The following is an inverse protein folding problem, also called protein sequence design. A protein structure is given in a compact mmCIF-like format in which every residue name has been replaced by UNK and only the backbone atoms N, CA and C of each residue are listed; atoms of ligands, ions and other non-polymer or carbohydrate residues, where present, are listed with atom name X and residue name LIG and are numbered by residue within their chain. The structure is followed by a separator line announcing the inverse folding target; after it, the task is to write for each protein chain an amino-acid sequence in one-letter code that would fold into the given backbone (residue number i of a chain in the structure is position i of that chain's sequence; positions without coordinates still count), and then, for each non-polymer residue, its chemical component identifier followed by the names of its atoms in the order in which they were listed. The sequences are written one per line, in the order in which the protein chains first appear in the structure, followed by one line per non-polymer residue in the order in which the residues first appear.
data_IF_484346612627
#
_entry.id   IF_484346612627
#
_cell.length_a   1.000
_cell.length_b   1.000
_cell.length_c   1.000
_cell.angle_alpha   90.00
_cell.angle_beta   90.00
_cell.angle_gamma   90.00
#
_symmetry.space_group_name_H-M   'P 1'
#
loop_
_entity.id
_entity.type
_entity.pdbx_description
1 polymer ?
#
# COMPACT_ATOMS: atom_id res chain seq x y z
N UNK A 1 -26.99 -11.15 1.65
CA UNK A 1 -25.97 -10.09 2.33
C UNK A 1 -24.72 -9.71 1.33
N UNK A 2 -23.99 -10.76 1.27
CA UNK A 2 -22.40 -10.79 0.58
C UNK A 2 -23.14 -10.40 -0.50
N UNK A 3 -23.84 -11.24 -1.46
CA UNK A 3 -24.03 -10.99 -3.02
C UNK A 3 -24.89 -9.53 -3.29
N UNK A 4 -25.42 -9.17 -2.58
CA UNK A 4 -26.12 -7.66 -2.90
C UNK A 4 -24.86 -7.18 -2.69
N UNK A 5 -23.81 -6.88 -2.16
CA UNK A 5 -22.70 -6.02 -2.11
C UNK A 5 -21.82 -6.20 -3.13
N UNK A 6 -21.41 -7.16 -3.84
CA UNK A 6 -20.41 -7.81 -4.63
C UNK A 6 -20.98 -7.73 -6.10
N UNK A 7 -20.60 -6.80 -6.89
CA UNK A 7 -20.34 -6.86 -8.36
C UNK A 7 -20.47 -8.05 -9.68
N UNK A 8 -20.98 -9.01 -9.78
CA UNK A 8 -21.36 -9.63 -11.02
C UNK A 8 -19.52 -10.43 -11.08
N UNK A 9 -19.21 -9.08 -12.18
CA UNK A 9 -17.83 -9.43 -12.63
C UNK A 9 -16.69 -9.01 -12.05
N UNK A 10 -17.07 -9.01 -10.32
CA UNK A 10 -15.81 -8.97 -9.41
C UNK A 10 -15.30 -10.41 -9.27
N UNK A 11 -14.97 -10.97 -10.42
CA UNK A 11 -14.80 -12.14 -9.74
C UNK A 11 -13.81 -13.09 -8.68
N UNK A 12 -12.94 -12.07 -8.79
CA UNK A 12 -11.96 -12.06 -7.43
C UNK A 12 -12.42 -12.31 -6.14
N UNK A 13 -13.08 -11.41 -5.92
CA UNK A 13 -13.86 -11.20 -4.98
C UNK A 13 -15.23 -12.02 -4.69
N UNK A 14 -15.73 -12.45 -5.19
CA UNK A 14 -17.02 -13.66 -5.23
C UNK A 14 -16.21 -14.76 -4.98
N UNK A 15 -15.42 -15.17 -6.20
CA UNK A 15 -14.43 -16.74 -5.13
C UNK A 15 -13.87 -16.46 -3.93
N UNK A 16 -13.57 -15.39 -3.60
CA UNK A 16 -12.93 -14.87 -1.98
C UNK A 16 -13.94 -15.37 -1.34
N UNK A 17 -15.29 -14.32 -1.32
CA UNK A 17 -16.88 -14.96 -0.56
C UNK A 17 -17.11 -16.25 -0.46
N UNK A 18 -16.79 -17.34 -1.62
CA UNK A 18 -17.14 -18.22 -1.85
C UNK A 18 -16.15 -19.61 -0.76
N UNK A 19 -14.98 -19.01 -1.00
CA UNK A 19 -13.79 -19.64 -0.54
C UNK A 19 -14.30 -19.50 0.95
N UNK A 20 -14.29 -18.57 1.48
CA UNK A 20 -14.74 -18.31 3.02
C UNK A 20 -15.93 -18.79 3.16
N UNK A 21 -17.05 -19.22 2.65
CA UNK A 21 -18.24 -19.58 3.00
C UNK A 21 -18.14 -21.18 2.67
N UNK A 22 -17.54 -22.01 1.95
CA UNK A 22 -16.94 -23.07 2.06
C UNK A 22 -16.43 -23.38 3.25
N UNK A 23 -15.26 -22.70 3.42
CA UNK A 23 -14.24 -22.87 4.53
C UNK A 23 -14.74 -23.15 5.90
N UNK A 24 -15.26 -22.27 6.77
CA UNK A 24 -16.60 -21.28 7.24
C UNK A 24 -17.43 -21.33 7.92
N UNK A 25 -18.56 -21.81 7.29
CA UNK A 25 -20.07 -21.81 7.24
C UNK A 25 -20.85 -21.04 6.99
N UNK A 26 -20.21 -19.94 7.15
CA UNK A 26 -20.35 -18.39 7.30
C UNK A 26 -20.25 -17.23 6.69
N UNK A 27 -21.16 -16.13 5.82
CA UNK A 27 -20.87 -15.71 4.53
C UNK A 27 -20.03 -14.96 5.09
N UNK A 28 -18.76 -14.26 4.37
CA UNK A 28 -18.12 -13.02 4.39
C UNK A 28 -18.57 -11.43 5.20
N UNK A 29 -19.79 -11.33 5.00
CA UNK A 29 -20.61 -10.36 5.68
C UNK A 29 -20.66 -10.14 7.05
N UNK A 30 -20.40 -11.53 7.37
CA UNK A 30 -20.31 -11.61 8.84
C UNK A 30 -19.01 -11.72 9.61
N UNK A 31 -18.49 -12.21 8.95
CA UNK A 31 -17.07 -12.02 9.48
C UNK A 31 -16.80 -10.19 9.11
N UNK A 32 -17.08 -9.58 8.23
CA UNK A 32 -16.80 -8.38 8.30
C UNK A 32 -17.24 -7.20 9.27
N UNK A 33 -19.00 -7.84 9.33
CA UNK A 33 -19.17 -7.54 10.93
C UNK A 33 -18.46 -7.93 12.54
N UNK A 34 -17.87 -8.84 12.49
CA UNK A 34 -17.09 -9.07 13.62
C UNK A 34 -15.79 -8.20 13.59
N UNK A 35 -15.43 -7.97 12.37
CA UNK A 35 -13.85 -7.00 11.69
C UNK A 35 -14.84 -5.11 12.10
N UNK A 36 -15.93 -4.96 12.82
CA UNK A 36 -16.06 -3.95 12.11
C UNK A 36 -16.71 -3.57 13.74
N UNK A 37 -16.72 -4.12 14.59
CA UNK A 37 -16.59 -3.75 15.77
C UNK A 37 -15.23 -3.30 16.05
N UNK A 38 -14.98 -1.98 15.67
CA UNK A 38 -13.98 -0.97 16.16
C UNK A 38 -13.46 -0.83 17.82
N UNK A 39 -13.48 -1.89 18.38
CA UNK A 39 -12.73 -2.39 19.33
C UNK A 39 -11.23 -1.94 19.20
N UNK A 40 -10.90 -0.44 19.35
CA UNK A 40 -9.29 -0.17 19.37
C UNK A 40 -8.55 -0.66 20.57
N UNK A 41 -8.06 -2.07 19.75
CA UNK A 41 -7.33 -3.03 20.59
C UNK A 41 -6.16 -2.63 20.88
N UNK A 42 -5.29 -1.09 20.56
CA UNK A 42 -4.46 -0.50 20.69
C UNK A 42 -4.52 0.88 20.71
N UNK A 43 -3.72 1.95 21.72
CA UNK A 43 -3.70 2.94 21.70
C UNK A 43 -2.47 3.24 20.09
N UNK A 44 -3.60 3.72 18.46
CA UNK A 44 -3.15 3.77 17.49
C UNK A 44 -2.67 5.53 17.10
N UNK A 45 -1.01 5.70 16.81
CA UNK A 45 -1.25 7.31 16.15
C UNK A 45 -0.71 6.95 14.78
N UNK A 46 -1.74 6.91 13.96
CA UNK A 46 -1.21 7.18 12.05
C UNK A 46 -1.13 8.11 11.68
N UNK A 47 0.06 7.87 11.06
CA UNK A 47 0.89 9.43 10.47
C UNK A 47 1.03 8.92 8.82
N UNK A 48 0.56 9.96 8.39
CA UNK A 48 0.73 9.64 6.71
C UNK A 48 1.52 10.61 5.75
N UNK A 49 2.82 10.52 5.27
CA UNK A 49 3.44 11.36 4.97
C UNK A 49 2.82 12.04 3.50
N UNK A 50 2.80 13.51 3.38
CA UNK A 50 2.00 13.85 1.70
C UNK A 50 2.99 14.84 1.30
N UNK A 51 2.58 14.96 0.12
CA UNK A 51 3.52 15.95 -0.67
C UNK A 51 2.84 16.15 -1.82
N UNK A 52 2.99 17.64 -2.36
CA UNK A 52 2.46 17.86 -3.60
C UNK A 52 2.78 16.92 -4.61
N UNK A 53 1.68 16.97 -5.62
CA UNK A 53 1.62 15.74 -6.60
C UNK A 53 2.48 15.35 -7.57
N UNK A 54 3.00 16.73 -8.44
CA UNK A 54 3.95 16.37 -9.22
C UNK A 54 5.52 16.17 -8.45
N UNK A 55 5.49 16.64 -7.82
CA UNK A 55 6.67 16.21 -6.95
C UNK A 55 6.96 14.61 -6.32
N UNK A 56 5.64 14.05 -5.64
CA UNK A 56 5.71 12.67 -5.18
C UNK A 56 6.52 12.34 -6.79
N UNK A 57 5.40 12.33 -7.95
CA UNK A 57 5.78 11.59 -9.36
C UNK A 57 6.70 11.74 -10.01
N UNK A 58 7.39 12.89 -9.74
CA UNK A 58 8.87 13.15 -10.06
C UNK A 58 9.99 12.37 -9.27
N UNK A 59 9.49 12.06 -7.93
CA UNK A 59 10.64 11.46 -6.99
C UNK A 59 10.42 10.08 -7.12
N UNK A 60 9.27 9.36 -7.80
CA UNK A 60 8.92 7.82 -8.27
C UNK A 60 9.69 7.81 -9.36
N UNK A 61 9.87 8.72 -10.44
CA UNK A 61 10.75 8.43 -11.47
C UNK A 61 11.98 7.84 -11.31
N UNK A 62 12.53 9.20 -10.82
CA UNK A 62 14.01 8.83 -10.33
C UNK A 62 14.20 7.74 -9.45
N UNK A 63 13.55 7.34 -8.65
CA UNK A 63 13.08 6.04 -7.76
C UNK A 63 13.69 5.06 -8.82
N UNK A 64 13.02 4.90 -10.00
CA UNK A 64 12.40 3.98 -11.47
C UNK A 64 13.44 4.10 -11.60
N UNK A 65 14.35 5.15 -11.99
CA UNK A 65 15.44 5.36 -12.84
C UNK A 65 16.87 4.39 -12.35
N UNK A 66 16.51 5.04 -10.68
CA UNK A 66 18.10 4.75 -10.08
C UNK A 66 18.60 3.12 -9.76
N UNK A 67 16.91 2.35 -9.62
CA UNK A 67 16.34 1.39 -9.25
C UNK A 67 16.97 0.24 -10.94
N UNK A 68 16.97 0.90 -11.87
CA UNK A 68 17.19 0.31 -12.96
C UNK A 68 18.73 0.29 -13.46
N UNK A 69 19.15 1.66 -12.92
CA UNK A 69 21.11 1.55 -13.02
C UNK A 69 21.44 0.92 -12.07
N UNK A 70 20.72 0.67 -10.89
CA UNK A 70 21.54 -0.38 -9.58
C UNK A 70 21.28 -1.70 -10.00
N UNK A 71 21.14 -2.50 -11.14
CA UNK A 71 20.68 -3.73 -11.53
C UNK A 71 19.56 -3.99 -11.25
N UNK A 72 18.24 -3.85 -11.64
CA UNK A 72 16.83 -3.83 -11.25
C UNK A 72 17.19 -5.40 -12.26
N UNK A 73 17.39 -5.50 -13.74
CA UNK A 73 17.44 -5.86 -14.66
C UNK A 73 18.13 -7.03 -14.74
N UNK A 74 19.23 -7.07 -13.36
CA UNK A 74 19.89 -8.18 -14.13
C UNK A 74 19.78 -9.43 -12.52
N UNK A 75 19.19 -8.43 -11.58
CA UNK A 75 18.57 -9.35 -10.31
C UNK A 75 16.83 -9.83 -10.74
N UNK A 76 16.46 -9.95 -12.14
CA UNK A 76 15.79 -10.15 -12.46
C UNK A 76 15.54 -11.54 -12.89
N UNK A 77 16.73 -11.16 -14.32
CA UNK A 77 17.21 -12.62 -14.57
C UNK A 77 17.65 -13.56 -14.17
N UNK A 78 18.52 -12.96 -12.85
CA UNK A 78 18.79 -14.11 -12.19
C UNK A 78 17.97 -14.61 -11.24
N UNK A 79 16.72 -13.76 -11.14
CA UNK A 79 16.02 -14.63 -10.30
C UNK A 79 15.43 -16.06 -11.10
N UNK A 80 14.93 -15.47 -12.73
CA UNK A 80 14.17 -16.49 -13.53
C UNK A 80 15.24 -17.47 -13.31
N UNK A 81 16.67 -17.06 -13.88
CA UNK A 81 17.75 -17.98 -14.42
C UNK A 81 17.66 -19.41 -12.98
N UNK A 82 17.57 -18.97 -11.74
CA UNK A 82 17.41 -19.63 -10.61
C UNK A 82 15.86 -20.46 -10.43
N UNK A 83 15.31 -20.68 -11.88
CA UNK A 83 13.94 -21.30 -11.73
C UNK A 83 12.83 -20.48 -11.35
N UNK A 84 12.73 -19.46 -11.01
CA UNK A 84 11.80 -18.28 -10.48
C UNK A 84 10.35 -18.37 -11.19
N UNK A 85 9.85 -18.97 -11.19
CA UNK A 85 8.59 -19.45 -12.32
C UNK A 85 7.79 -17.42 -12.57
N UNK A 86 7.87 -17.11 -13.40
CA UNK A 86 7.02 -15.68 -13.81
C UNK A 86 5.38 -15.72 -13.37
N UNK A 87 4.78 -16.98 -13.21
CA UNK A 87 3.67 -16.46 -12.22
C UNK A 87 3.42 -17.03 -11.17
N UNK A 88 4.81 -17.04 -10.51
CA UNK A 88 4.93 -16.91 -9.15
C UNK A 88 3.81 -15.33 -8.35
N UNK A 89 4.08 -15.48 -6.85
CA UNK A 89 3.36 -14.41 -6.53
C UNK A 89 4.83 -13.17 -6.71
N UNK A 90 5.59 -13.66 -6.09
CA UNK A 90 7.02 -12.62 -6.01
C UNK A 90 6.91 -11.57 -7.39
N UNK A 91 7.31 -12.08 -8.29
CA UNK A 91 7.31 -11.82 -9.80
C UNK A 91 6.07 -11.22 -10.27
N UNK A 92 4.72 -10.85 -9.64
CA UNK A 92 3.60 -10.32 -9.86
C UNK A 92 3.83 -8.96 -9.19
N UNK A 93 5.30 -8.82 -8.86
CA UNK A 93 5.33 -7.33 -7.42
C UNK A 93 5.67 -6.62 -8.84
N UNK A 94 5.36 -5.52 -8.47
CA UNK A 94 5.56 -4.19 -8.99
C UNK A 94 7.04 -3.71 -9.18
N UNK A 95 7.42 -3.89 -10.71
CA UNK A 95 8.92 -3.81 -10.99
C UNK A 95 9.00 -4.98 -11.45
N UNK A 96 8.99 -6.74 -10.89
CA UNK A 96 9.96 -7.70 -11.11
C UNK A 96 9.04 -7.99 -12.63
N UNK A 97 7.12 -7.75 -12.95
CA UNK A 97 6.63 -8.19 -13.77
C UNK A 97 6.81 -7.46 -15.04
N UNK A 98 7.22 -6.03 -15.09
CA UNK A 98 7.52 -5.50 -16.07
C UNK A 98 8.84 -5.48 -16.72
N UNK A 99 9.63 -5.68 -15.63
CA UNK A 99 10.91 -6.09 -16.20
C UNK A 99 10.93 -7.68 -16.66
N UNK A 100 10.30 -8.71 -16.94
CA UNK A 100 10.03 -9.74 -16.79
C UNK A 100 9.42 -9.64 -18.34
N UNK A 101 8.38 -9.59 -18.74
CA UNK A 101 8.01 -8.87 -19.85
C UNK A 101 9.69 -8.29 -20.61
N UNK A 102 10.08 -7.37 -20.54
CA UNK A 102 11.28 -6.97 -21.50
C UNK A 102 11.95 -8.36 -21.34
N UNK A 103 12.65 -8.72 -20.59
CA UNK A 103 13.25 -10.01 -20.43
C UNK A 103 13.04 -11.20 -21.75
N UNK A 104 11.73 -11.15 -21.90
CA UNK A 104 10.85 -12.36 -22.67
C UNK A 104 10.56 -11.86 -24.02
N UNK A 105 11.21 -10.36 -23.91
CA UNK A 105 11.41 -9.58 -25.78
C UNK A 105 9.71 -9.50 -25.90
N UNK A 106 8.83 -9.44 -24.77
CA UNK A 106 7.54 -9.20 -24.82
C UNK A 106 6.97 -7.42 -25.36
N UNK A 107 7.93 -6.80 -24.74
CA UNK A 107 8.07 -4.91 -24.96
C UNK A 107 9.89 -4.67 -24.67
N UNK A 108 9.55 -3.31 -25.03
CA UNK A 108 11.12 -3.12 -25.12
C UNK A 108 11.63 -2.48 -23.87
N UNK A 109 12.68 -2.55 -23.65
CA UNK A 109 13.28 -2.07 -22.15
C UNK A 109 12.55 -0.89 -21.56
N UNK A 110 12.69 0.35 -22.47
CA UNK A 110 12.39 1.73 -22.36
C UNK A 110 10.96 1.82 -21.73
N UNK A 111 9.91 1.01 -23.09
CA UNK A 111 8.45 0.89 -22.60
C UNK A 111 8.19 0.06 -21.35
N UNK A 112 8.84 -0.87 -21.03
CA UNK A 112 9.11 -1.65 -19.40
C UNK A 112 9.31 -0.90 -18.15
N UNK A 113 10.28 0.01 -18.39
CA UNK A 113 10.53 1.43 -17.35
C UNK A 113 9.34 2.30 -17.49
N UNK A 114 9.26 2.71 -18.73
CA UNK A 114 7.77 3.43 -18.42
C UNK A 114 6.38 3.12 -17.62
N UNK A 115 6.14 2.00 -18.15
CA UNK A 115 4.90 0.81 -17.46
C UNK A 115 5.37 1.13 -16.03
N UNK A 116 6.56 0.54 -15.61
CA UNK A 116 6.72 0.54 -13.81
C UNK A 116 6.27 2.16 -13.72
N UNK A 117 6.94 3.05 -14.06
CA UNK A 117 6.69 4.03 -13.23
C UNK A 117 4.95 4.61 -13.50
N UNK A 118 4.38 4.65 -14.24
CA UNK A 118 3.43 4.63 -14.87
C UNK A 118 2.29 3.72 -13.36
N UNK A 119 2.57 2.68 -13.64
CA UNK A 119 2.30 1.64 -12.49
C UNK A 119 2.44 1.96 -10.79
N UNK A 120 3.67 2.56 -10.62
CA UNK A 120 4.00 3.18 -9.67
C UNK A 120 3.64 4.37 -9.41
N UNK A 121 3.37 5.20 -9.71
CA UNK A 121 2.57 6.37 -9.54
C UNK A 121 1.04 5.87 -9.15
N UNK A 122 0.56 5.08 -10.25
CA UNK A 122 -0.83 4.52 -9.57
C UNK A 122 -1.29 3.69 -8.75
N UNK A 123 0.01 2.99 -7.97
CA UNK A 123 0.27 2.58 -6.91
C UNK A 123 0.06 3.49 -5.63
N UNK A 124 0.97 4.69 -5.84
CA UNK A 124 0.92 5.48 -4.87
C UNK A 124 -0.68 6.24 -4.56
N UNK A 125 -1.19 6.64 -5.77
CA UNK A 125 -2.69 7.35 -6.02
C UNK A 125 -3.80 6.33 -5.25
N UNK A 126 -3.14 4.76 -5.25
CA UNK A 126 -4.28 4.16 -4.57
C UNK A 126 -3.82 4.17 -2.98
N UNK A 127 -2.60 3.67 -2.59
CA UNK A 127 -2.45 4.14 -0.76
C UNK A 127 -2.95 5.41 -0.88
N UNK A 128 -2.66 6.83 -1.24
CA UNK A 128 -3.25 8.24 -0.67
C UNK A 128 -4.86 8.11 -0.82
N UNK A 129 -5.36 7.15 -1.57
CA UNK A 129 -6.74 7.51 -1.89
C UNK A 129 -7.20 5.74 -0.48
N UNK A 130 -6.59 5.38 -0.06
CA UNK A 130 -6.83 4.35 1.13
C UNK A 130 -7.02 5.14 2.09
N UNK A 131 -5.47 6.01 2.18
CA UNK A 131 -5.28 6.19 3.71
C UNK A 131 -6.53 7.77 4.21
N UNK A 132 -6.62 8.31 2.90
CA UNK A 132 -7.89 9.30 3.62
C UNK A 132 -9.21 9.04 3.56
N UNK A 133 -9.28 7.76 3.77
CA UNK A 133 -10.72 7.13 3.82
C UNK A 133 -10.71 7.10 5.66
N UNK A 134 -9.31 7.27 6.11
CA UNK A 134 -9.39 6.45 7.50
C UNK A 134 -8.83 7.98 8.19
N UNK A 135 -10.15 8.52 8.92
CA UNK A 135 -10.42 10.12 9.73
C UNK A 135 -8.91 9.83 10.93
N UNK A 136 -8.69 9.03 11.23
CA UNK A 136 -7.77 8.69 12.25
C UNK A 136 -5.98 9.25 11.75
N UNK A 137 -6.14 9.44 10.39
CA UNK A 137 -4.77 9.51 10.05
C UNK A 137 -4.45 11.15 9.90
N UNK A 138 -3.04 11.36 10.84
CA UNK A 138 -2.42 12.32 10.93
C UNK A 138 -1.71 12.48 10.14
N UNK A 139 -2.37 13.58 8.82
CA UNK A 139 -1.39 14.06 7.64
C UNK A 139 0.31 14.91 8.42
N UNK A 140 1.36 14.41 7.78
CA UNK A 140 2.42 15.01 7.74
C UNK A 140 3.00 15.88 6.30
N UNK A 141 2.85 16.99 5.83
CA UNK A 141 3.12 17.69 4.97
C UNK A 141 4.41 17.53 5.10
N UNK A 142 5.07 17.21 4.10
CA UNK A 142 6.34 17.20 3.63
C UNK A 142 6.84 18.52 2.73
N UNK A 143 7.67 19.51 3.15
CA UNK A 143 8.08 20.42 2.52
C UNK A 143 9.80 20.37 1.69
N UNK A 144 9.52 21.32 0.92
CA UNK A 144 11.19 20.97 0.00
C UNK A 144 12.23 21.06 1.13
N UNK A 145 12.02 21.96 2.12
CA UNK A 145 13.23 22.49 2.78
C UNK A 145 13.42 21.00 4.38
N UNK A 146 12.39 20.56 4.30
CA UNK A 146 12.39 19.47 5.52
C UNK A 146 13.34 18.13 5.43
N UNK A 147 14.01 17.92 6.41
CA UNK A 147 15.18 16.88 6.54
C UNK A 147 14.75 15.85 7.39
N UNK A 148 15.52 14.86 7.15
CA UNK A 148 14.51 13.84 8.23
C UNK A 148 14.24 14.02 9.74
N UNK A 149 15.27 14.93 10.14
CA UNK A 149 15.15 15.82 11.28
C UNK A 149 14.05 15.77 11.77
N UNK A 150 13.70 17.11 11.26
CA UNK A 150 12.37 17.25 11.31
C UNK A 150 10.94 17.01 10.66
N UNK A 151 11.37 16.47 10.34
CA UNK A 151 10.14 15.52 9.65
C UNK A 151 9.73 14.75 11.39
N UNK A 152 10.96 13.75 11.90
CA UNK A 152 11.38 13.21 12.99
C UNK A 152 10.20 13.78 14.06
N UNK A 153 11.28 15.49 14.60
CA UNK A 153 10.08 15.97 15.50
C UNK A 153 8.93 16.26 15.22
N UNK A 154 8.59 16.90 14.20
CA UNK A 154 7.10 16.75 13.83
C UNK A 154 6.31 15.51 14.29
N UNK A 155 6.74 14.49 13.74
CA UNK A 155 5.99 13.47 14.18
C UNK A 155 6.14 12.50 15.52
N UNK A 156 7.49 13.21 16.29
CA UNK A 156 7.32 12.86 17.66
C UNK A 156 6.05 13.75 18.25
N UNK A 157 5.85 14.99 18.04
CA UNK A 157 4.81 15.59 18.12
C UNK A 157 3.82 15.09 18.18
N UNK A 158 2.98 14.78 17.11
CA UNK A 158 2.18 14.26 16.89
C UNK A 158 1.73 12.97 17.96
N UNK A 159 2.89 12.07 18.12
CA UNK A 159 2.54 10.76 19.29
C UNK A 159 2.67 11.71 20.73
N UNK A 160 3.12 12.07 20.87
CA UNK A 160 3.14 13.36 21.89
C UNK A 160 1.90 13.65 22.53
N UNK A 161 1.44 13.75 21.66
CA UNK A 161 -0.54 14.83 21.66
C UNK A 161 -1.73 13.68 21.34
N UNK A 162 -1.12 12.82 20.44
CA UNK A 162 -2.15 11.52 20.86
C UNK A 162 -2.16 10.72 22.11
N UNK A 163 -1.09 10.10 22.64
CA UNK A 163 -1.06 9.76 24.15
C UNK A 163 -1.52 10.62 24.89
N UNK A 164 -1.20 11.96 25.04
CA UNK A 164 -2.05 13.01 26.39
C UNK A 164 -3.52 12.92 25.76
N UNK A 165 -3.86 12.84 24.92
CA UNK A 165 -5.39 12.40 24.83
C UNK A 165 -6.21 11.06 24.72
N UNK A 166 -5.52 10.39 24.54
CA UNK A 166 -5.65 9.09 25.28
C UNK A 166 -5.44 8.78 26.75
N UNK A 167 -4.88 9.10 27.44
CA UNK A 167 -4.43 9.49 28.84
C UNK A 167 -5.80 10.24 29.42
N UNK A 168 -6.26 11.57 28.81
CA UNK A 168 -7.23 12.11 29.05
C UNK A 168 -8.81 11.35 29.13
N UNK A 169 -9.03 10.70 27.89
CA UNK A 169 -10.02 9.70 27.64
C UNK A 169 -10.13 8.73 28.46
N UNK A 170 -9.36 8.06 29.34
CA UNK A 170 -9.05 6.79 30.21
C UNK A 170 -9.64 7.22 31.43
N UNK A 171 -8.89 8.69 31.70
CA UNK A 171 -9.23 9.38 33.20
C UNK A 171 -10.84 9.10 33.01
N UNK A 172 -11.45 9.73 32.37
CA UNK A 172 -12.87 10.03 31.83
C UNK A 172 -13.94 8.41 32.04
N UNK A 173 -13.24 7.50 31.70
CA UNK A 173 -13.87 6.38 31.61
C UNK A 173 -13.89 5.94 32.62
N UNK A 174 -13.13 6.31 33.68
CA UNK A 174 -12.32 5.80 35.03
C UNK A 174 -13.33 6.12 36.06
N UNK A 175 -14.40 6.95 36.03
CA UNK A 175 -15.02 7.90 36.64
C UNK A 175 -16.61 7.65 36.42
#
# INVERSE_FOLDING_TARGET
PTAARLHANDTRRVLRALEIYYSTGAPMSQSAERTGENRELYDLTLIALNMPRARLYDRINRRVDIMCAQGLFEEVQGLIANGLNRECTAMQALGYKEIAQALAGEVSREEAISNLKQRTRNYAKRQLSWLRRDTRVNWLDIDENDTAATLTERAIAIIKRDDEKYRIMNMEESR
#
